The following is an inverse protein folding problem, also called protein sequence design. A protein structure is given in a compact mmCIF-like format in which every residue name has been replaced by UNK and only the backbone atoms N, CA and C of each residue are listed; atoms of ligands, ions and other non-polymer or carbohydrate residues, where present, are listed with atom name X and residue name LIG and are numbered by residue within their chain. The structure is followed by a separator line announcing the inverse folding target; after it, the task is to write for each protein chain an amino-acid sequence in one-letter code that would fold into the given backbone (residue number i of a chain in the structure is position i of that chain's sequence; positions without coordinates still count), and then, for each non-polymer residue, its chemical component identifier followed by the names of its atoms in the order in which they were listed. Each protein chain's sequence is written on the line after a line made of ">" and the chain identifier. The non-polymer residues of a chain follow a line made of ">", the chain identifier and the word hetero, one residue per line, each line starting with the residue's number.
data_IF_530930332861
#
_entry.id   IF_530930332861
#
_cell.length_a   1.000
_cell.length_b   1.000
_cell.length_c   1.000
_cell.angle_alpha   90.00
_cell.angle_beta   90.00
_cell.angle_gamma   90.00
#
_symmetry.space_group_name_H-M   'P 1'
#
loop_
_entity.id
_entity.type
_entity.pdbx_description
1 polymer ?
#
# COMPACT_ATOMS: atom_id res chain seq x y z
N UNK A 1 12.75 10.72 1.35
CA UNK A 1 11.70 10.55 1.43
C UNK A 1 10.46 11.26 0.43
N UNK A 2 9.55 10.65 -0.54
CA UNK A 2 9.55 11.73 -1.49
C UNK A 2 8.08 12.23 -0.42
N UNK A 3 7.76 12.92 -1.12
CA UNK A 3 6.42 14.34 -0.87
C UNK A 3 5.30 14.53 -1.83
N UNK A 4 4.43 13.98 -1.19
CA UNK A 4 2.77 14.22 -1.99
C UNK A 4 1.97 14.81 -1.37
N UNK A 5 0.52 14.97 -1.86
CA UNK A 5 -0.67 15.34 -1.31
C UNK A 5 -1.09 13.82 -0.24
N UNK A 6 -1.30 14.42 1.16
CA UNK A 6 -1.53 13.73 2.02
C UNK A 6 -3.10 13.50 2.36
N UNK A 7 -3.23 11.85 2.54
CA UNK A 7 -4.50 11.45 2.59
C UNK A 7 -5.13 11.34 3.80
N UNK A 8 -6.42 12.06 4.98
CA UNK A 8 -6.54 11.73 6.11
C UNK A 8 -7.04 9.81 6.19
N UNK A 9 -6.88 9.64 7.39
CA UNK A 9 -7.53 8.17 8.31
C UNK A 9 -8.46 7.53 7.83
N UNK A 10 -9.34 8.31 6.12
CA UNK A 10 -10.52 7.82 5.61
C UNK A 10 -10.09 8.30 4.43
N UNK A 11 -8.79 8.04 4.00
CA UNK A 11 -8.88 7.99 2.56
C UNK A 11 -8.83 8.67 1.55
N UNK A 12 -9.41 10.23 2.35
CA UNK A 12 -9.48 11.56 1.79
C UNK A 12 -8.67 12.90 1.08
N UNK A 13 -8.47 13.30 0.70
CA UNK A 13 -7.56 14.40 0.56
C UNK A 13 -7.62 15.47 1.67
N UNK A 14 -6.52 15.67 2.50
CA UNK A 14 -6.47 16.50 3.75
C UNK A 14 -6.31 17.88 3.16
N UNK A 15 -7.04 18.68 3.49
CA UNK A 15 -7.02 20.39 3.01
C UNK A 15 -6.78 20.71 4.37
N UNK A 16 -6.24 21.88 4.12
CA UNK A 16 -5.61 22.54 5.40
C UNK A 16 -5.65 24.06 4.62
N UNK A 17 -6.28 25.56 5.44
CA UNK A 17 -6.42 26.72 4.99
C UNK A 17 -6.35 26.97 3.56
N UNK A 18 -7.54 26.24 2.63
CA UNK A 18 -7.79 26.52 1.55
C UNK A 18 -6.84 25.55 0.30
N UNK A 19 -6.07 24.45 1.02
CA UNK A 19 -5.01 24.14 0.24
C UNK A 19 -4.61 22.87 0.51
N UNK A 20 -3.65 21.91 -0.70
CA UNK A 20 -3.73 20.43 -0.54
C UNK A 20 -2.42 20.86 0.61
N UNK A 21 -2.44 19.43 1.30
CA UNK A 21 -1.65 19.56 2.24
C UNK A 21 -0.93 18.25 1.69
N UNK A 22 0.77 18.73 1.20
CA UNK A 22 2.15 18.15 1.31
C UNK A 22 2.91 17.73 2.23
N UNK A 23 3.08 16.23 2.28
CA UNK A 23 3.77 15.98 3.45
C UNK A 23 4.48 14.22 2.95
N UNK A 24 5.49 13.65 3.61
CA UNK A 24 5.81 12.62 3.41
C UNK A 24 4.54 11.81 3.06
N UNK A 25 4.51 11.00 1.95
CA UNK A 25 3.47 9.93 1.35
C UNK A 25 3.81 8.36 1.27
N UNK A 26 5.24 8.02 1.48
CA UNK A 26 5.78 7.20 1.27
C UNK A 26 4.78 5.59 2.12
N UNK A 27 4.43 5.99 3.44
CA UNK A 27 3.59 4.94 3.59
C UNK A 27 1.84 4.99 3.63
N UNK A 28 1.76 5.79 2.91
CA UNK A 28 0.27 5.94 2.16
C UNK A 28 0.08 5.03 1.04
N UNK A 29 1.31 5.72 -0.23
CA UNK A 29 1.66 4.76 -0.95
C UNK A 29 1.76 3.28 -1.17
N UNK A 30 2.39 2.61 0.02
CA UNK A 30 2.54 1.53 0.17
C UNK A 30 1.33 0.81 0.73
N UNK A 31 0.21 1.73 1.34
CA UNK A 31 -0.82 1.25 1.73
C UNK A 31 -1.69 1.01 0.61
N UNK A 32 -2.15 2.41 -0.37
CA UNK A 32 -2.64 1.88 -1.57
C UNK A 32 -2.10 0.75 -2.54
N UNK A 33 -0.77 0.85 -2.68
CA UNK A 33 -0.44 -0.70 -3.21
C UNK A 33 -0.74 -2.05 -2.73
N UNK A 34 -1.19 -2.02 -1.44
CA UNK A 34 -1.41 -3.16 -0.39
C UNK A 34 -3.18 -3.90 -0.37
N UNK A 35 -3.22 -2.70 -0.59
CA UNK A 35 -4.97 -2.90 -0.85
C UNK A 35 -5.62 -2.77 -1.72
N UNK A 36 -4.91 -2.00 -3.17
CA UNK A 36 -5.11 -2.03 -4.58
C UNK A 36 -5.37 -3.24 -5.49
N UNK A 37 -6.26 -3.46 -5.92
CA UNK A 37 -6.87 -4.54 -7.04
C UNK A 37 -6.25 -4.11 -8.07
N UNK A 38 -5.26 -5.69 -9.04
CA UNK A 38 -4.60 -5.13 -10.13
C UNK A 38 -5.71 -4.93 -11.37
N UNK A 39 -5.36 -4.02 -12.26
CA UNK A 39 -6.27 -3.49 -12.85
C UNK A 39 -6.91 -1.69 -12.75
N UNK A 40 -6.93 -1.92 -11.49
CA UNK A 40 -7.42 -0.38 -10.98
C UNK A 40 -6.32 0.90 -11.07
N UNK A 41 -5.39 0.39 -10.90
CA UNK A 41 -4.50 1.69 -11.64
C UNK A 41 -3.69 1.44 -12.78
N UNK A 42 -4.71 2.52 -13.68
CA UNK A 42 -4.56 2.65 -15.48
C UNK A 42 -2.87 2.66 -15.88
N UNK A 43 -2.06 3.42 -15.25
CA UNK A 43 -0.59 3.18 -15.45
C UNK A 43 0.10 2.35 -15.31
N UNK A 44 -0.39 1.69 -14.43
CA UNK A 44 0.01 -0.06 -14.67
C UNK A 44 -0.68 -0.75 -13.97
N UNK A 45 -1.34 -1.66 -14.81
CA UNK A 45 -2.84 -2.69 -14.83
C UNK A 45 -2.03 -4.17 -13.34
N UNK A 46 -0.78 -3.96 -13.37
CA UNK A 46 -0.67 -5.40 -12.84
C UNK A 46 0.11 -4.89 -11.18
N UNK A 47 0.02 -3.56 -11.28
CA UNK A 47 0.45 -3.22 -9.86
C UNK A 47 -0.84 -3.39 -8.80
N UNK A 48 -0.93 -3.81 -7.64
CA UNK A 48 -1.87 -4.18 -6.46
C UNK A 48 -1.65 -5.50 -6.09
N UNK A 49 -1.69 -6.06 -4.69
CA UNK A 49 -1.31 -6.87 -3.71
C UNK A 49 -2.93 -7.52 -3.82
N UNK A 50 -4.14 -6.59 -3.53
CA UNK A 50 -5.31 -7.13 -3.15
C UNK A 50 -5.43 -7.99 -2.25
N UNK A 51 -4.64 -7.81 -0.83
CA UNK A 51 -4.60 -8.49 0.32
C UNK A 51 -5.79 -8.93 1.21
N UNK A 52 -7.00 -7.64 0.89
CA UNK A 52 -8.54 -8.11 1.33
C UNK A 52 -8.54 -9.22 1.17
N UNK A 53 -8.68 -9.63 -0.19
CA UNK A 53 -8.92 -10.99 -1.06
C UNK A 53 -8.15 -12.23 -0.17
N UNK A 54 -7.22 -11.46 0.37
CA UNK A 54 -6.55 -12.68 1.14
C UNK A 54 -6.48 -12.94 2.44
N UNK A 55 -7.49 -12.44 2.99
CA UNK A 55 -7.54 -12.36 4.75
C UNK A 55 -8.66 -13.76 5.24
N UNK A 56 -9.33 -13.92 3.88
CA UNK A 56 -10.14 -14.72 3.99
C UNK A 56 -9.57 -16.35 3.53
N UNK A 57 -8.77 -16.36 2.76
CA UNK A 57 -8.33 -17.37 2.08
C UNK A 57 -7.28 -18.18 2.81
N UNK A 58 -6.61 -19.36 2.10
CA UNK A 58 -5.77 -20.02 3.03
C UNK A 58 -4.27 -19.77 3.06
N UNK A 59 -4.33 -18.39 2.55
CA UNK A 59 -2.68 -18.38 2.33
C UNK A 59 -2.05 -17.76 3.41
N UNK A 60 -0.56 -18.73 3.49
CA UNK A 60 0.33 -18.27 4.41
C UNK A 60 0.67 -17.64 4.59
N UNK A 61 1.38 -16.89 5.93
CA UNK A 61 2.16 -15.81 6.05
C UNK A 61 2.97 -15.28 4.92
N UNK A 62 3.68 -16.88 4.40
CA UNK A 62 4.93 -16.66 3.56
C UNK A 62 4.28 -16.34 2.32
N UNK A 63 3.51 -16.68 1.98
CA UNK A 63 3.02 -16.30 0.53
C UNK A 63 2.28 -14.71 0.26
N UNK A 64 1.69 -14.49 1.55
CA UNK A 64 1.23 -12.49 1.70
C UNK A 64 2.26 -11.92 2.13
N UNK A 65 3.85 -12.62 2.40
CA UNK A 65 4.95 -11.81 2.47
C UNK A 65 5.31 -12.08 0.58
N UNK A 66 5.75 -12.67 0.48
CA UNK A 66 5.82 -12.93 -0.88
C UNK A 66 5.22 -11.91 -1.98
N UNK A 67 3.72 -11.80 -1.78
CA UNK A 67 2.88 -10.86 -2.68
C UNK A 67 3.21 -9.72 -2.45
N UNK A 68 3.48 -9.14 -0.94
CA UNK A 68 3.88 -7.71 -0.72
C UNK A 68 5.16 -7.30 -1.17
N UNK A 69 6.00 -7.94 -1.04
CA UNK A 69 7.61 -7.95 -1.90
C UNK A 69 7.36 -7.98 -3.19
N UNK A 70 6.71 -8.73 -4.26
CA UNK A 70 7.25 -8.54 -5.38
C UNK A 70 5.69 -6.86 -5.69
N UNK A 71 4.86 -6.82 -5.09
CA UNK A 71 4.21 -5.62 -5.58
C UNK A 71 5.01 -4.30 -4.93
N UNK A 72 5.69 -4.58 -3.89
CA UNK A 72 6.65 -2.93 -3.31
C UNK A 72 7.66 -3.07 -4.29
N UNK A 73 7.93 -4.11 -4.65
CA UNK A 73 9.63 -4.10 -5.65
C UNK A 73 8.84 -3.54 -7.37
N UNK A 74 7.64 -3.67 -7.30
CA UNK A 74 7.11 -2.96 -8.91
C UNK A 74 7.08 -2.23 -8.95
N UNK A 75 6.24 -1.01 -7.40
CA UNK A 75 6.98 0.44 -7.27
C UNK A 75 8.29 0.60 -7.46
N UNK A 76 9.31 -0.12 -7.09
CA UNK A 76 10.64 0.33 -6.72
C UNK A 76 11.05 0.46 -5.10
N UNK A 77 9.87 0.09 -4.62
CA UNK A 77 9.78 0.25 -2.87
C UNK A 77 10.75 -0.72 -2.56
N UNK A 78 11.87 -0.52 -1.62
CA UNK A 78 12.15 -1.56 -0.77
C UNK A 78 11.81 -2.11 0.56
N UNK A 79 11.20 -3.37 0.49
CA UNK A 79 10.30 -4.32 1.74
C UNK A 79 11.28 -4.44 2.99
N UNK A 80 12.30 -4.83 2.72
CA UNK A 80 13.34 -4.76 4.09
C UNK A 80 13.23 -3.67 4.88
N UNK A 81 13.27 -2.33 4.49
CA UNK A 81 13.82 -0.71 4.59
C UNK A 81 11.89 -0.66 5.54
N UNK A 82 10.81 -1.50 4.68
CA UNK A 82 9.51 -1.06 5.17
C UNK A 82 8.97 -2.16 5.85
N UNK A 83 9.32 -3.42 6.16
CA UNK A 83 8.96 -4.73 6.48
C UNK A 83 8.24 -4.04 8.52
N UNK A 84 9.27 -3.22 8.77
CA UNK A 84 8.92 -2.84 10.37
C UNK A 84 7.48 -2.08 10.33
N UNK A 85 7.72 -1.10 9.81
CA UNK A 85 5.61 -0.21 9.22
C UNK A 85 5.07 -0.92 8.76
N UNK A 86 4.92 -2.02 8.58
CA UNK A 86 3.88 -2.88 7.61
C UNK A 86 3.51 -4.16 8.83
N UNK A 87 2.44 -3.84 9.31
CA UNK A 87 1.35 -5.02 10.16
C UNK A 87 0.91 -5.65 9.58
N UNK A 88 0.61 -7.00 9.10
CA UNK A 88 -0.10 -7.92 8.74
C UNK A 88 -1.01 -9.07 9.60
N UNK A 89 -2.02 -8.66 9.78
CA UNK A 89 -2.70 -9.88 10.59
C UNK A 89 -3.58 -10.61 9.27
N UNK A 90 -3.24 -12.05 10.12
CA UNK A 90 -4.09 -13.32 9.70
C UNK A 90 -5.12 -13.93 10.68
N UNK A 91 -5.97 -13.76 10.08
CA UNK A 91 -7.05 -14.34 11.41
C UNK A 91 -7.07 -15.80 11.05
N UNK A 92 -6.85 -16.84 12.22
CA UNK A 92 -6.54 -17.91 12.40
C UNK A 92 -8.48 -18.65 12.31
#
# INVERSE_FOLDING_TARGET
>A
MAKDILLNDTGELTIANGDFVIGDSEDQEVQLILEMAQGELKEDPLLGADLFRLIHSNATDAELKLAVKLQLARDGKDYDKLKERIKIQVNE
#
